data_IF_142653197992
#
_entry.id   IF_142653197992
#
_cell.length_a   1.000
_cell.length_b   1.000
_cell.length_c   1.000
_cell.angle_alpha   90.00
_cell.angle_beta   90.00
_cell.angle_gamma   90.00
#
_symmetry.space_group_name_H-M   'P 1'
#
loop_
_entity.id
_entity.type
_entity.pdbx_description
1 polymer ?
#
# COMPACT_ATOMS: atom_id res chain seq x y z
N UNK A 1 19.79 26.92 11.40
CA UNK A 1 19.81 26.00 11.75
C UNK A 1 19.39 24.67 11.15
N UNK A 2 18.45 24.57 10.42
CA UNK A 2 18.40 23.72 9.62
C UNK A 2 19.52 23.07 8.70
N UNK A 3 20.14 24.54 7.86
CA UNK A 3 20.98 24.11 6.79
C UNK A 3 22.27 23.57 7.70
N UNK A 4 22.67 23.84 8.26
CA UNK A 4 24.11 23.46 9.40
C UNK A 4 23.45 22.03 9.78
N UNK A 5 22.91 21.50 10.42
CA UNK A 5 22.42 20.17 10.58
C UNK A 5 22.27 19.72 9.39
N UNK A 6 21.76 19.49 8.28
CA UNK A 6 21.76 18.59 6.54
C UNK A 6 23.71 18.66 6.47
N UNK A 7 24.17 19.82 6.41
CA UNK A 7 25.67 19.86 6.46
C UNK A 7 26.34 18.54 7.38
N UNK A 8 26.06 18.71 8.50
CA UNK A 8 26.75 17.91 9.64
C UNK A 8 26.39 16.55 9.29
N UNK A 9 24.84 16.33 9.22
CA UNK A 9 24.66 14.88 8.71
C UNK A 9 25.38 14.09 6.76
N UNK A 10 25.33 15.03 6.51
CA UNK A 10 26.10 15.06 5.04
C UNK A 10 27.51 14.60 5.52
N UNK A 11 28.48 14.16 6.29
CA UNK A 11 29.52 14.15 6.56
C UNK A 11 29.53 13.04 7.40
N UNK A 12 28.28 12.53 8.19
CA UNK A 12 28.39 11.20 8.89
C UNK A 12 29.20 9.78 8.50
N UNK A 13 28.83 9.65 7.85
CA UNK A 13 29.31 8.62 6.58
C UNK A 13 31.31 8.78 6.42
N UNK A 14 31.32 9.72 5.90
CA UNK A 14 32.68 10.55 5.97
C UNK A 14 33.44 10.67 7.46
N UNK A 15 33.10 11.18 8.21
CA UNK A 15 33.54 11.05 9.57
C UNK A 15 33.91 9.71 10.41
N UNK A 16 33.22 8.62 9.91
CA UNK A 16 33.61 7.57 10.87
C UNK A 16 34.13 6.31 9.33
N UNK A 17 35.00 7.42 7.98
CA UNK A 17 35.66 6.32 7.11
C UNK A 17 34.60 5.40 6.18
N UNK A 18 33.18 5.74 5.97
CA UNK A 18 32.32 5.12 5.06
C UNK A 18 32.28 5.99 4.58
N UNK A 19 32.12 5.35 2.71
CA UNK A 19 31.48 6.17 1.61
C UNK A 19 30.34 6.62 2.06
N UNK A 20 30.05 8.07 1.26
CA UNK A 20 28.96 9.17 0.71
C UNK A 20 28.74 8.66 -0.58
N UNK A 21 27.30 7.46 -0.45
CA UNK A 21 26.67 7.02 -1.77
C UNK A 21 25.83 7.56 -2.46
N UNK A 22 24.82 8.34 -2.31
CA UNK A 22 23.91 8.99 -2.91
C UNK A 22 24.39 10.30 -2.75
N UNK A 23 24.33 11.34 -3.93
CA UNK A 23 24.54 12.48 -4.01
C UNK A 23 23.23 13.43 -3.61
N UNK A 24 21.88 13.12 -3.44
CA UNK A 24 20.82 13.42 -3.22
C UNK A 24 21.20 14.09 -1.41
N UNK A 25 21.28 15.27 -0.89
CA UNK A 25 21.54 15.99 0.17
C UNK A 25 20.08 15.80 1.24
N UNK A 26 19.04 15.14 0.92
CA UNK A 26 18.15 14.26 1.67
C UNK A 26 18.56 12.99 2.27
N UNK A 27 19.10 12.79 1.29
CA UNK A 27 19.79 11.05 1.38
C UNK A 27 21.24 10.99 2.89
N UNK A 28 21.33 12.58 2.94
CA UNK A 28 22.75 12.73 3.82
C UNK A 28 22.34 11.76 5.20
N UNK A 29 23.05 11.50 5.84
CA UNK A 29 22.84 10.45 7.30
C UNK A 29 23.97 9.29 7.49
N UNK A 30 24.05 8.71 8.33
CA UNK A 30 24.77 7.64 8.33
C UNK A 30 23.92 5.78 8.17
N UNK A 31 24.98 5.11 7.57
CA UNK A 31 24.46 3.96 7.20
C UNK A 31 24.01 3.14 8.11
N UNK A 32 22.86 2.14 7.85
CA UNK A 32 22.20 1.72 8.54
C UNK A 32 23.39 0.27 9.28
N UNK A 33 23.96 -0.19 10.34
CA UNK A 33 24.77 -0.91 10.90
C UNK A 33 24.39 -1.75 12.21
N UNK A 34 23.86 -2.97 11.29
CA UNK A 34 23.25 -4.19 12.11
C UNK A 34 24.40 -5.02 12.67
N UNK A 35 24.22 -5.07 14.02
CA UNK A 35 25.32 -6.02 14.85
C UNK A 35 24.89 -7.36 15.83
N UNK A 36 24.58 -8.23 15.04
CA UNK A 36 23.99 -9.70 15.60
C UNK A 36 23.90 -9.63 17.11
N UNK A 37 22.77 -9.37 18.08
CA UNK A 37 23.39 -9.30 19.49
C UNK A 37 22.82 -7.76 20.35
N UNK A 38 23.22 -6.39 19.19
CA UNK A 38 23.17 -5.23 19.56
C UNK A 38 21.57 -4.79 18.92
N UNK A 39 21.18 -3.55 19.32
CA UNK A 39 20.72 -2.51 19.07
C UNK A 39 21.69 -2.00 17.77
N UNK A 40 20.68 -1.86 16.60
CA UNK A 40 21.43 -0.76 15.17
C UNK A 40 22.29 0.28 15.35
N UNK A 41 22.96 0.70 14.66
CA UNK A 41 23.17 2.11 14.64
C UNK A 41 23.15 2.82 13.61
N UNK A 42 22.84 4.10 13.19
CA UNK A 42 22.52 4.91 12.22
C UNK A 42 21.15 5.25 11.68
N UNK A 43 20.69 5.23 10.52
CA UNK A 43 19.40 5.77 10.09
C UNK A 43 19.13 4.40 9.33
N UNK A 44 17.57 4.29 9.59
CA UNK A 44 17.10 3.38 9.53
C UNK A 44 16.85 2.91 7.72
N UNK A 45 17.31 2.01 6.66
CA UNK A 45 17.10 1.80 5.23
C UNK A 45 16.30 2.12 4.78
N UNK A 46 14.62 2.35 5.41
CA UNK A 46 13.59 2.97 4.71
C UNK A 46 13.58 4.10 4.32
N UNK A 47 14.55 5.34 4.92
CA UNK A 47 14.69 6.27 5.24
C UNK A 47 15.68 7.05 4.68
N UNK A 48 15.52 8.33 3.74
CA UNK A 48 14.32 9.35 3.99
C UNK A 48 13.20 9.01 2.97
N UNK A 49 11.57 9.14 3.78
CA UNK A 49 11.11 9.55 2.74
C UNK A 49 9.96 10.40 3.33
N UNK A 50 9.15 10.78 2.19
CA UNK A 50 8.34 12.23 2.44
C UNK A 50 7.15 11.75 1.46
N UNK A 51 5.81 11.70 1.72
CA UNK A 51 4.77 11.88 1.33
C UNK A 51 3.75 13.36 1.84
N UNK A 52 3.39 13.69 0.52
CA UNK A 52 2.31 14.79 0.74
C UNK A 52 1.18 14.56 -0.56
N UNK A 53 0.34 14.40 0.43
CA UNK A 53 -1.35 14.04 -0.28
C UNK A 53 -2.40 15.42 -0.14
N UNK A 54 -2.80 15.52 -1.35
CA UNK A 54 -3.77 16.10 -1.82
C UNK A 54 -4.86 15.66 -1.98
N UNK A 55 -6.15 15.71 -1.35
CA UNK A 55 -7.34 15.12 -1.64
C UNK A 55 -8.27 16.61 -2.22
N UNK A 56 -8.87 16.87 -3.16
CA UNK A 56 -9.88 17.37 -3.48
C UNK A 56 -11.27 16.08 -4.34
N UNK A 57 -12.46 16.74 -3.45
CA UNK A 57 -13.77 16.14 -3.02
C UNK A 57 -14.69 16.50 -3.62
N UNK A 58 -15.74 16.41 -4.15
CA UNK A 58 -17.13 16.74 -4.54
C UNK A 58 -18.04 15.51 -4.34
N UNK A 59 -18.95 16.14 -2.88
CA UNK A 59 -19.87 15.13 -2.78
C UNK A 59 -21.39 15.62 -2.90
N UNK A 60 -22.56 15.18 -3.66
CA UNK A 60 -23.79 15.46 -3.58
C UNK A 60 -24.61 14.67 -3.05
N UNK A 61 -25.46 14.47 -2.04
CA UNK A 61 -26.00 13.68 -1.37
C UNK A 61 -27.66 14.70 -1.29
N UNK A 62 -28.61 13.68 -2.25
CA UNK A 62 -30.17 14.31 -1.93
C UNK A 62 -30.75 12.90 -1.76
N UNK A 63 -32.12 13.64 -0.92
CA UNK A 63 -33.45 12.80 -0.32
C UNK A 63 -34.51 13.31 -1.39
N UNK A 64 -35.51 12.03 -1.91
CA UNK A 64 -36.88 12.56 -2.33
C UNK A 64 -37.66 11.96 -1.80
N UNK A 65 -38.50 12.40 -0.42
CA UNK A 65 -39.52 11.12 -0.43
C UNK A 65 -40.85 11.46 -1.32
N UNK A 66 -41.79 10.24 -1.44
CA UNK A 66 -42.98 10.45 -2.49
C UNK A 66 -43.89 8.95 -1.74
N UNK A 67 -45.01 9.59 -1.13
CA UNK A 67 -45.43 8.82 -0.45
C UNK A 67 -45.09 7.52 0.53
N UNK A 68 -44.93 6.26 0.06
CA UNK A 68 -44.05 5.28 1.07
C UNK A 68 -42.43 5.10 0.48
N UNK A 69 -42.23 5.38 -0.48
CA UNK A 69 -40.83 5.34 -0.60
C UNK A 69 -39.90 7.02 -0.24
N UNK A 70 -38.85 6.50 0.12
CA UNK A 70 -37.84 7.70 0.45
C UNK A 70 -36.46 7.08 -0.70
N UNK A 71 -36.45 7.84 -1.42
CA UNK A 71 -35.05 7.60 -2.27
C UNK A 71 -34.21 8.71 -2.21
N UNK A 72 -32.77 8.38 -1.69
CA UNK A 72 -31.45 8.91 -1.88
C UNK A 72 -30.46 8.40 -2.85
N UNK A 73 -30.30 9.61 -3.06
CA UNK A 73 -29.16 9.46 -4.44
C UNK A 73 -27.97 10.27 -4.24
N UNK A 74 -27.20 10.14 -5.22
CA UNK A 74 -25.42 11.04 -5.29
C UNK A 74 -24.75 10.28 -5.45
N UNK A 75 -23.65 11.77 -5.76
CA UNK A 75 -21.90 11.48 -6.11
C UNK A 75 -21.08 11.57 -4.98
N UNK A 76 -20.10 10.82 -5.43
CA UNK A 76 -18.79 11.68 -4.59
C UNK A 76 -17.77 11.31 -5.64
N UNK A 77 -17.34 12.33 -5.93
CA UNK A 77 -16.14 12.54 -7.09
C UNK A 77 -15.16 12.71 -6.18
N UNK A 78 -13.52 12.30 -6.11
CA UNK A 78 -12.52 12.37 -5.53
C UNK A 78 -11.69 12.48 -6.51
N UNK A 79 -10.43 12.91 -5.98
CA UNK A 79 -9.17 13.53 -7.43
C UNK A 79 -7.95 13.81 -5.67
N UNK A 80 -7.20 12.72 -6.28
CA UNK A 80 -6.24 12.60 -5.10
C UNK A 80 -4.67 12.54 -5.77
N UNK A 81 -3.66 13.49 -5.52
CA UNK A 81 -2.55 13.42 -5.40
C UNK A 81 -2.03 13.55 -4.69
N UNK A 82 -0.81 12.79 -4.85
CA UNK A 82 0.77 12.27 -4.25
C UNK A 82 1.74 12.53 -4.95
N UNK A 83 2.36 13.00 -3.89
CA UNK A 83 3.61 13.39 -4.19
C UNK A 83 4.83 12.91 -3.16
N UNK A 84 5.63 12.23 -3.35
CA UNK A 84 5.98 11.05 -2.23
C UNK A 84 7.80 11.27 -2.96
N UNK A 85 8.57 10.45 -1.76
CA UNK A 85 9.79 9.36 -2.41
C UNK A 85 9.90 8.82 -0.99
N UNK A 86 11.16 7.79 -1.99
CA UNK A 86 11.18 6.62 -0.39
C UNK A 86 12.56 6.04 -1.07
N UNK A 87 13.45 6.06 -0.20
CA UNK A 87 15.03 6.45 -0.39
C UNK A 87 15.53 5.23 0.18
N UNK A 88 14.80 3.78 0.01
CA UNK A 88 15.16 2.81 0.44
C UNK A 88 16.85 2.55 0.25
N UNK A 89 17.21 2.49 1.45
CA UNK A 89 18.82 2.23 1.52
C UNK A 89 20.14 3.03 0.59
N UNK A 90 19.33 4.09 0.40
CA UNK A 90 20.38 5.44 -0.47
C UNK A 90 21.52 5.50 0.15
N UNK A 91 21.53 5.03 1.82
CA UNK A 91 22.26 5.26 2.70
C UNK A 91 23.60 4.15 2.64
N UNK A 92 23.26 3.37 2.13
CA UNK A 92 23.41 1.92 2.37
C UNK A 92 23.44 1.35 3.58
N UNK A 93 23.40 0.04 4.20
CA UNK A 93 23.82 -1.07 5.03
C UNK A 93 24.50 -1.71 5.09
N UNK A 94 25.21 -2.26 6.75
CA UNK A 94 26.44 -3.14 6.67
C UNK A 94 25.86 -3.89 7.95
N UNK A 95 25.77 -5.35 7.71
CA UNK A 95 25.41 -6.09 8.27
C UNK A 95 26.84 -6.92 9.18
N UNK A 96 26.58 -7.15 10.58
CA UNK A 96 27.75 -8.24 11.17
C UNK A 96 27.17 -9.19 11.62
N UNK A 97 27.58 -10.23 11.08
CA UNK A 97 27.00 -11.63 12.23
C UNK A 97 28.22 -12.51 12.41
N UNK A 98 27.98 -13.75 13.07
CA UNK A 98 29.04 -14.48 13.55
C UNK A 98 29.24 -15.28 12.48
N UNK A 99 27.99 -15.53 11.50
CA UNK A 99 28.22 -16.53 10.28
C UNK A 99 29.31 -15.97 9.51
N UNK A 100 29.86 -14.59 9.37
CA UNK A 100 31.16 -14.11 7.84
C UNK A 100 32.27 -15.29 8.40
N UNK A 101 32.57 -15.65 9.50
CA UNK A 101 33.70 -16.36 9.70
C UNK A 101 35.06 -15.99 9.61
N UNK A 102 34.90 -14.75 9.81
CA UNK A 102 36.26 -14.56 10.41
C UNK A 102 36.59 -14.27 11.68
N UNK A 103 36.02 -13.43 12.34
CA UNK A 103 36.41 -13.74 14.14
C UNK A 103 35.44 -14.85 14.69
N UNK A 104 34.43 -14.90 14.13
CA UNK A 104 33.21 -15.95 14.42
C UNK A 104 32.29 -15.17 15.53
N UNK A 105 32.82 -13.78 16.06
CA UNK A 105 31.72 -12.91 16.33
C UNK A 105 31.31 -11.81 15.58
N UNK A 106 30.19 -11.30 16.30
CA UNK A 106 29.89 -10.15 15.23
C UNK A 106 30.42 -8.58 15.79
N UNK A 107 30.66 -8.84 17.27
CA UNK A 107 31.41 -7.48 16.89
C UNK A 107 33.01 -7.61 17.20
N UNK A 108 33.36 -8.70 17.00
CA UNK A 108 34.75 -8.83 16.78
C UNK A 108 34.97 -8.19 15.01
N UNK A 109 34.00 -8.79 14.47
CA UNK A 109 33.87 -8.67 13.10
C UNK A 109 33.75 -7.29 12.57
N UNK A 110 32.97 -6.47 13.20
CA UNK A 110 32.65 -4.99 13.14
C UNK A 110 34.16 -4.23 13.56
N UNK A 111 34.52 -4.49 14.88
CA UNK A 111 35.71 -3.86 14.57
C UNK A 111 37.11 -4.33 14.19
N UNK A 112 37.02 -5.55 13.53
CA UNK A 112 38.05 -5.91 12.35
C UNK A 112 37.86 -5.29 11.21
N UNK A 113 36.54 -4.90 10.89
CA UNK A 113 35.93 -3.91 9.89
C UNK A 113 35.43 -4.87 8.70
N UNK A 114 35.10 -5.95 9.05
CA UNK A 114 34.62 -6.97 7.90
C UNK A 114 33.23 -7.34 8.16
N UNK A 115 32.09 -6.64 7.38
CA UNK A 115 30.97 -7.48 7.30
C UNK A 115 30.34 -8.36 6.38
N UNK A 116 29.28 -9.59 7.22
CA UNK A 116 28.52 -10.39 6.64
C UNK A 116 28.11 -9.80 5.48
N UNK A 117 27.36 -8.66 5.29
CA UNK A 117 26.78 -8.55 4.03
C UNK A 117 26.22 -6.88 4.12
N UNK A 118 26.63 -6.62 2.24
CA UNK A 118 26.67 -5.08 2.55
C UNK A 118 25.35 -4.36 1.24
N UNK A 119 24.54 -3.61 1.67
CA UNK A 119 23.49 -3.44 0.53
C UNK A 119 23.51 -1.72 0.36
N UNK A 120 23.18 -1.85 -0.91
CA UNK A 120 22.69 -0.15 -1.61
C UNK A 120 21.99 -0.09 -2.33
N UNK A 121 21.27 0.58 -2.36
CA UNK A 121 20.25 1.30 -3.41
C UNK A 121 20.51 2.61 -4.20
N UNK A 122 20.26 2.52 -5.27
CA UNK A 122 20.86 3.41 -6.63
C UNK A 122 19.32 4.23 -6.19
N UNK A 123 18.60 5.44 -6.13
CA UNK A 123 17.83 5.54 -6.33
C UNK A 123 17.27 6.77 -6.85
N UNK A 124 15.95 7.35 -7.37
CA UNK A 124 15.54 8.32 -8.21
C UNK A 124 14.17 7.90 -8.36
N UNK A 125 13.59 7.61 -7.16
CA UNK A 125 12.22 7.13 -6.87
C UNK A 125 11.19 8.53 -6.51
N UNK A 126 11.36 9.66 -6.93
CA UNK A 126 10.64 10.73 -6.71
C UNK A 126 9.14 10.41 -7.57
N UNK A 127 8.17 10.03 -6.77
CA UNK A 127 6.66 9.98 -7.28
C UNK A 127 5.78 11.02 -7.13
N UNK A 128 4.89 10.62 -8.45
CA UNK A 128 3.79 12.16 -8.86
C UNK A 128 2.88 11.33 -9.02
N UNK A 129 1.66 10.16 -7.98
CA UNK A 129 0.82 9.69 -8.14
C UNK A 129 -0.22 10.37 -8.09
N UNK A 130 -1.29 10.16 -9.22
CA UNK A 130 -2.47 10.43 -9.64
C UNK A 130 -3.27 9.49 -9.64
N UNK A 131 -4.95 9.75 -8.99
CA UNK A 131 -5.87 8.69 -8.55
C UNK A 131 -7.00 9.18 -8.86
N UNK A 132 -8.06 9.06 -9.63
CA UNK A 132 -9.17 9.74 -9.29
C UNK A 132 -10.03 8.87 -8.97
N UNK A 133 -11.35 8.93 -8.05
CA UNK A 133 -12.74 7.64 -7.87
C UNK A 133 -13.81 8.80 -8.07
N UNK A 134 -14.66 7.90 -9.13
CA UNK A 134 -16.45 8.44 -9.38
C UNK A 134 -17.16 7.52 -8.76
N UNK A 135 -17.86 7.96 -8.06
CA UNK A 135 -19.04 6.93 -7.38
C UNK A 135 -20.37 6.99 -7.09
N UNK A 136 -21.51 6.83 -7.78
CA UNK A 136 -22.73 6.72 -7.81
C UNK A 136 -23.18 6.04 -7.08
N UNK A 137 -24.89 6.44 -6.63
CA UNK A 137 -25.45 5.40 -5.63
C UNK A 137 -26.84 6.19 -5.53
N UNK A 138 -27.61 5.17 -5.65
CA UNK A 138 -29.41 5.28 -5.71
C UNK A 138 -29.64 4.08 -4.66
N UNK A 139 -30.71 4.58 -3.41
CA UNK A 139 -31.15 3.67 -2.86
C UNK A 139 -32.30 4.43 -2.35
N UNK A 140 -33.36 3.18 -2.15
CA UNK A 140 -34.71 3.48 -1.83
C UNK A 140 -34.88 2.98 -0.71
N UNK A 141 -35.39 3.16 0.09
CA UNK A 141 -36.29 2.74 1.88
C UNK A 141 -37.65 2.81 1.36
N UNK A 142 -38.42 1.39 0.85
CA UNK A 142 -39.95 1.52 0.65
C UNK A 142 -40.63 0.85 1.81
N UNK A 143 -41.37 1.37 2.66
CA UNK A 143 -42.31 0.90 3.23
C UNK A 143 -43.64 0.44 3.00
N UNK A 144 -43.56 -1.01 2.29
CA UNK A 144 -44.95 -1.76 1.65
C UNK A 144 -45.99 -1.69 2.82
N UNK A 145 -45.53 -2.25 3.85
CA UNK A 145 -46.65 -2.17 5.01
C UNK A 145 -46.24 -1.16 6.24
N UNK A 146 -47.39 -0.35 7.19
CA UNK A 146 -47.12 -0.31 8.54
C UNK A 146 -45.55 -1.23 9.49
N UNK A 147 -45.63 -2.13 8.85
CA UNK A 147 -44.89 -3.44 9.91
C UNK A 147 -43.90 -3.84 8.99
N UNK A 148 -43.72 -3.44 7.71
CA UNK A 148 -42.29 -3.73 7.36
C UNK A 148 -41.81 -2.57 5.74
N UNK A 149 -40.76 -2.54 6.43
CA UNK A 149 -39.89 -2.04 4.92
C UNK A 149 -38.70 -2.59 4.80
N UNK A 150 -38.56 -2.80 3.16
CA UNK A 150 -37.28 -3.19 2.46
C UNK A 150 -36.62 -2.20 2.24
N UNK A 151 -35.67 -1.81 1.81
CA UNK A 151 -34.07 -1.09 1.33
C UNK A 151 -33.84 -1.82 0.18
N UNK A 152 -33.70 -0.75 -0.94
CA UNK A 152 -32.72 -1.74 -2.31
C UNK A 152 -31.94 -1.01 -2.61
N UNK A 153 -30.70 -0.79 -3.06
CA UNK A 153 -29.84 0.51 -3.71
C UNK A 153 -28.92 -0.49 -4.76
N UNK A 154 -28.25 0.45 -5.43
CA UNK A 154 -27.33 0.30 -6.12
C UNK A 154 -26.56 1.37 -5.98
N UNK A 155 -24.59 1.01 -5.98
CA UNK A 155 -24.22 2.04 -6.12
C UNK A 155 -22.67 1.30 -7.46
N UNK A 156 -22.68 2.47 -8.18
CA UNK A 156 -21.16 2.14 -8.77
C UNK A 156 -20.11 2.45 -8.11
N UNK A 157 -19.20 2.20 -8.41
CA UNK A 157 -17.69 2.47 -7.68
C UNK A 157 -16.41 2.50 -9.05
N UNK A 158 -16.07 3.44 -9.62
CA UNK A 158 -14.82 3.87 -10.10
C UNK A 158 -13.76 4.09 -9.78
N UNK A 159 -12.91 3.48 -9.15
CA UNK A 159 -11.52 4.11 -8.96
C UNK A 159 -10.42 4.12 -10.09
N UNK A 160 -9.95 4.86 -10.93
CA UNK A 160 -8.85 4.89 -11.68
C UNK A 160 -7.40 4.16 -11.19
N UNK A 161 -7.33 3.30 -11.52
CA UNK A 161 -5.37 2.61 -11.24
C UNK A 161 -4.57 4.11 -11.04
N UNK A 162 -3.50 4.21 -10.12
CA UNK A 162 -3.10 5.01 -10.12
C UNK A 162 -1.64 4.89 -11.22
N UNK A 163 -1.52 6.60 -11.81
CA UNK A 163 -0.85 6.48 -12.86
C UNK A 163 0.75 7.85 -12.16
N UNK A 164 1.98 7.84 -12.31
CA UNK A 164 2.53 8.92 -12.18
C UNK A 164 2.18 9.93 -13.38
N UNK A 165 2.35 11.31 -12.61
CA UNK A 165 1.97 12.41 -13.88
C UNK A 165 2.96 12.73 -14.47
N UNK A 166 4.36 12.09 -14.60
CA UNK A 166 5.32 12.52 -15.37
C UNK A 166 5.77 10.89 -16.12
N UNK A 167 5.17 10.21 -15.78
CA UNK A 167 5.37 8.84 -16.14
C UNK A 167 6.73 8.44 -16.36
N UNK A 168 6.93 8.10 -14.80
CA UNK A 168 8.41 7.88 -14.53
C UNK A 168 8.38 6.72 -13.87
N UNK A 169 7.76 5.25 -14.84
CA UNK A 169 7.28 4.51 -14.02
C UNK A 169 7.79 3.43 -14.99
N UNK A 170 8.60 1.95 -14.52
CA UNK A 170 8.81 0.97 -15.06
C UNK A 170 8.19 -0.46 -14.38
N UNK A 171 8.02 -1.54 -15.30
CA UNK A 171 7.29 -2.61 -14.99
C UNK A 171 8.10 -3.54 -15.39
N UNK A 172 8.13 -5.06 -15.04
CA UNK A 172 8.90 -5.91 -15.17
C UNK A 172 7.28 -6.95 -16.08
N UNK A 173 7.50 -6.79 -17.49
CA UNK A 173 6.62 -7.48 -18.06
C UNK A 173 6.73 -9.05 -18.28
N UNK A 174 6.26 -9.69 -17.72
CA UNK A 174 5.98 -11.32 -17.42
C UNK A 174 6.10 -11.87 -18.38
N UNK A 175 5.52 -11.39 -19.75
CA UNK A 175 5.21 -12.17 -21.01
C UNK A 175 5.78 -12.29 -21.97
N UNK A 176 7.29 -10.97 -21.87
CA UNK A 176 8.23 -10.57 -22.46
C UNK A 176 9.42 -10.98 -21.54
N UNK A 177 9.44 -11.17 -20.45
CA UNK A 177 10.77 -11.14 -19.62
C UNK A 177 11.40 -9.66 -19.51
N UNK A 178 10.74 -8.57 -20.03
CA UNK A 178 11.81 -7.40 -19.85
C UNK A 178 11.10 -6.18 -18.91
N UNK A 179 11.99 -4.96 -18.46
CA UNK A 179 11.48 -3.94 -17.99
C UNK A 179 10.85 -3.02 -19.05
N UNK A 180 9.77 -2.50 -18.68
CA UNK A 180 8.68 -1.56 -19.95
C UNK A 180 8.16 -0.74 -18.91
N UNK A 181 8.37 0.62 -19.64
CA UNK A 181 8.03 1.94 -19.03
C UNK A 181 6.82 1.68 -19.43
N UNK A 182 5.66 2.45 -18.11
CA UNK A 182 4.69 1.95 -18.24
C UNK A 182 4.11 3.51 -19.35
N UNK A 183 2.85 2.89 -19.84
CA UNK A 183 2.41 3.68 -21.29
C UNK A 183 2.77 3.33 -22.01
N UNK A 184 3.91 2.36 -22.56
CA UNK A 184 4.85 2.47 -23.60
C UNK A 184 4.45 1.29 -24.35
N UNK A 185 4.27 0.81 -25.55
CA UNK A 185 4.42 -0.97 -25.84
C UNK A 185 3.27 -1.55 -25.71
N UNK A 186 2.49 -0.81 -25.45
CA UNK A 186 0.74 -1.72 -25.05
C UNK A 186 1.00 -1.53 -23.96
N UNK A 187 1.52 -1.38 -22.60
CA UNK A 187 1.64 -1.37 -20.93
C UNK A 187 0.73 -0.29 -20.64
N UNK A 188 -0.37 -0.36 -19.94
CA UNK A 188 -0.93 0.85 -19.44
C UNK A 188 -0.12 1.82 -18.17
N UNK A 189 -0.51 3.14 -18.14
CA UNK A 189 0.17 4.19 -17.70
C UNK A 189 0.64 3.39 -16.06
N UNK A 190 -0.85 2.87 -15.24
CA UNK A 190 -0.64 2.26 -14.22
C UNK A 190 -0.15 1.02 -14.43
N UNK A 191 0.59 0.17 -15.47
CA UNK A 191 1.04 -0.95 -15.03
C UNK A 191 -0.76 -2.22 -15.54
N UNK A 192 -1.82 -1.69 -14.71
CA UNK A 192 -2.90 -2.84 -15.00
C UNK A 192 -3.94 -2.33 -15.78
N UNK A 193 -4.72 -2.91 -16.02
CA UNK A 193 -5.78 -2.71 -16.82
C UNK A 193 -7.29 -2.03 -15.85
N UNK A 194 -8.35 -0.73 -16.15
CA UNK A 194 -8.76 -0.37 -15.36
C UNK A 194 -10.16 -1.58 -15.19
N UNK A 195 -10.34 -1.81 -14.30
CA UNK A 195 -11.89 -2.15 -14.03
C UNK A 195 -12.92 -1.19 -13.59
N UNK A 196 -14.15 -1.82 -14.34
CA UNK A 196 -15.21 -0.19 -14.70
C UNK A 196 -16.34 -1.60 -14.07
N UNK A 197 -16.53 -2.47 -13.65
CA UNK A 197 -17.42 -3.30 -13.54
C UNK A 197 -18.28 -3.52 -12.12
N UNK A 198 -17.62 -2.38 -10.95
CA UNK A 198 -17.76 -2.49 -10.13
C UNK A 198 -19.49 -1.95 -9.46
N UNK A 199 -20.40 -2.55 -9.42
CA UNK A 199 -21.50 -2.69 -9.24
C UNK A 199 -21.70 -3.17 -7.74
N UNK A 200 -22.21 -2.30 -6.94
CA UNK A 200 -22.03 -3.03 -5.22
C UNK A 200 -23.84 -2.93 -5.15
N UNK A 201 -24.82 -3.67 -5.04
CA UNK A 201 -26.22 -4.26 -4.96
C UNK A 201 -26.43 -4.18 -3.32
N UNK A 202 -27.31 -3.68 -2.73
CA UNK A 202 -27.32 -3.49 -1.62
C UNK A 202 -28.76 -3.64 -1.41
N UNK A 203 -29.15 -4.96 -0.21
CA UNK A 203 -30.37 -4.96 -0.21
C UNK A 203 -30.86 -5.21 1.54
N UNK A 204 -31.86 -4.76 1.72
CA UNK A 204 -31.97 -5.34 3.48
C UNK A 204 -33.71 -5.16 3.93
N UNK A 205 -33.78 -5.33 5.18
CA UNK A 205 -35.57 -5.34 5.22
C UNK A 205 -35.88 -5.09 6.97
N UNK A 206 -36.44 -4.64 7.51
CA UNK A 206 -37.19 -4.67 9.00
C UNK A 206 -38.39 -5.08 8.58
N UNK A 207 -38.91 -6.49 9.65
CA UNK A 207 -40.29 -6.72 9.83
C UNK A 207 -40.76 -6.69 10.99
N UNK A 208 -41.28 -5.94 11.57
CA UNK A 208 -42.21 -6.03 13.00
C UNK A 208 -43.05 -7.50 12.67
N UNK A 209 -42.90 -8.02 13.49
CA UNK A 209 -43.79 -9.56 13.94
C UNK A 209 -44.79 -9.71 14.87
N UNK A 210 -45.91 -10.13 14.49
CA UNK A 210 -46.75 -10.43 15.43
C UNK A 210 -47.85 -9.21 16.09
N UNK A 211 -48.78 -9.57 16.74
CA UNK A 211 -50.15 -8.27 16.93
C UNK A 211 -49.83 -7.57 17.71
N UNK A 212 -48.52 -8.15 18.48
CA UNK A 212 -48.00 -7.20 19.87
C UNK A 212 -46.76 -6.54 19.58
N UNK A 213 -46.79 -6.75 18.04
CA UNK A 213 -45.63 -5.59 17.62
C UNK A 213 -44.09 -5.58 18.72
N UNK A 214 -43.73 -6.16 19.25
CA UNK A 214 -42.69 -6.62 20.38
C UNK A 214 -41.42 -7.44 19.69
N UNK A 215 -41.56 -7.87 18.30
CA UNK A 215 -40.93 -9.01 17.86
C UNK A 215 -40.14 -8.07 16.50
N UNK A 216 -38.84 -7.73 16.10
CA UNK A 216 -38.69 -6.89 15.20
C UNK A 216 -37.22 -7.92 14.25
N UNK A 217 -37.49 -8.78 13.04
CA UNK A 217 -36.66 -9.35 12.28
C UNK A 217 -35.89 -7.89 10.77
N UNK A 218 -34.65 -8.22 11.28
CA UNK A 218 -33.96 -7.27 10.53
C UNK A 218 -33.18 -8.30 9.81
N UNK A 219 -32.95 -8.14 8.32
CA UNK A 219 -32.14 -8.56 7.89
C UNK A 219 -31.26 -8.07 6.64
N UNK A 220 -29.93 -8.52 5.48
CA UNK A 220 -29.42 -7.77 5.15
C UNK A 220 -28.29 -7.83 4.65
N UNK A 221 -27.95 -7.88 3.38
CA UNK A 221 -26.66 -8.08 2.29
C UNK A 221 -26.26 -6.81 1.77
N UNK A 222 -25.04 -6.88 1.51
CA UNK A 222 -24.23 -5.73 0.20
C UNK A 222 -22.98 -6.29 -0.44
N UNK A 223 -22.51 -5.75 -0.86
CA UNK A 223 -21.27 -5.46 -2.03
C UNK A 223 -20.85 -4.38 -1.78
N UNK A 224 -19.29 -4.29 -1.26
CA UNK A 224 -18.52 -3.10 -0.69
C UNK A 224 -16.98 -3.37 -1.70
N UNK A 225 -17.14 -2.84 -2.78
CA UNK A 225 -15.20 -2.75 -3.27
C UNK A 225 -14.49 -1.72 -2.69
N UNK A 226 -13.38 -2.68 -2.79
CA UNK A 226 -12.24 -1.52 -1.93
C UNK A 226 -11.47 -0.16 -2.78
N UNK A 227 -11.32 0.40 -2.16
CA UNK A 227 -10.52 1.80 -3.02
C UNK A 227 -9.37 1.15 -3.70
N UNK A 228 -9.20 1.53 -4.65
CA UNK A 228 -7.80 1.60 -5.49
C UNK A 228 -6.64 1.27 -5.00
N UNK A 229 -5.85 0.13 -4.66
CA UNK A 229 -4.89 0.11 -3.43
C UNK A 229 -3.59 0.88 -4.38
N UNK A 230 -2.89 1.88 -3.64
CA UNK A 230 -1.46 2.76 -3.76
C UNK A 230 -0.85 1.35 -3.81
N UNK A 231 -0.86 0.35 -2.68
CA UNK A 231 0.41 -0.53 -2.79
C UNK A 231 1.00 -1.20 -4.33
N UNK A 232 -0.01 -1.24 -5.39
CA UNK A 232 0.60 -1.64 -7.04
C UNK A 232 1.50 -0.46 -7.41
N UNK A 233 0.95 0.64 -6.92
CA UNK A 233 1.85 2.24 -7.54
C UNK A 233 3.10 2.35 -7.26
N UNK A 234 3.02 1.55 -6.01
CA UNK A 234 4.65 1.54 -4.95
C UNK A 234 6.20 0.60 -5.70
N UNK A 235 5.63 -0.14 -7.16
CA UNK A 235 5.91 -0.97 -7.55
C UNK A 235 6.60 -0.28 -8.83
N UNK A 236 5.86 0.48 -9.09
CA UNK A 236 6.16 1.03 -10.81
C UNK A 236 7.65 2.27 -10.10
N UNK A 237 7.70 2.22 -8.88
CA UNK A 237 8.98 2.71 -8.81
C UNK A 237 9.98 2.04 -7.91
N UNK A 238 10.06 0.92 -8.09
CA UNK A 238 10.94 0.48 -7.08
C UNK A 238 11.36 -0.94 -8.28
N UNK A 239 11.65 -0.63 -9.67
CA UNK A 239 12.44 -1.15 -10.70
C UNK A 239 13.09 -0.08 -11.63
N UNK A 240 14.39 -0.59 -12.40
CA UNK A 240 15.60 0.16 -13.04
C UNK A 240 14.80 1.02 -14.14
N UNK A 241 15.16 2.16 -14.20
CA UNK A 241 16.38 2.94 -13.65
C UNK A 241 16.11 3.73 -12.23
N UNK A 242 14.83 3.45 -11.48
CA UNK A 242 14.31 4.73 -10.74
C UNK A 242 14.67 3.78 -9.13
N UNK A 243 14.82 2.68 -9.28
CA UNK A 243 15.52 1.84 -8.25
C UNK A 243 16.23 0.99 -8.21
N UNK A 244 17.64 0.47 -8.11
CA UNK A 244 18.59 -0.52 -8.05
C UNK A 244 19.14 -0.74 -7.06
N UNK A 245 18.74 -2.24 -5.78
CA UNK A 245 18.81 -2.36 -5.26
C UNK A 245 20.66 -3.52 -5.27
N UNK A 246 21.37 -3.36 -4.80
CA UNK A 246 23.18 -3.88 -5.09
C UNK A 246 23.22 -4.59 -3.65
N UNK A 247 23.16 -6.28 -3.76
CA UNK A 247 23.64 -6.64 -2.22
C UNK A 247 24.50 -7.76 -2.56
N UNK A 248 25.77 -6.71 -1.67
CA UNK A 248 27.17 -8.22 -1.82
C UNK A 248 27.37 -9.18 -0.45
N UNK A 249 27.82 -9.93 -0.33
CA UNK A 249 28.37 -10.64 0.69
C UNK A 249 29.89 -11.02 0.75
N UNK A 250 30.24 -11.10 2.09
CA UNK A 250 31.48 -11.50 2.21
C UNK A 250 31.63 -13.27 1.74
N UNK A 251 32.81 -13.41 0.82
CA UNK A 251 32.79 -15.16 0.32
C UNK A 251 34.25 -15.24 0.94
N UNK A 252 34.32 -16.64 1.31
CA UNK A 252 36.04 -17.34 1.29
C UNK A 252 36.72 -16.36 0.62
N UNK A 253 37.84 -16.02 0.65
CA UNK A 253 39.39 -15.67 0.04
C UNK A 253 38.94 -14.07 -0.61
N UNK A 254 37.41 -13.38 -0.43
CA UNK A 254 36.99 -12.34 -0.97
C UNK A 254 35.73 -11.68 -0.03
N UNK A 255 37.34 -11.31 1.18
CA UNK A 255 35.74 -10.60 2.08
C UNK A 255 35.81 -9.37 1.99
N UNK A 256 34.33 -8.43 2.11
CA UNK A 256 33.84 -7.01 2.69
C UNK A 256 34.47 -6.43 3.15
N UNK A 257 34.67 -5.45 3.19
CA UNK A 257 35.87 -4.54 3.92
C UNK A 257 35.22 -3.45 4.13
N UNK A 258 35.23 -2.24 5.32
CA UNK A 258 34.81 -0.80 5.44
C UNK A 258 35.19 -0.53 4.68
N UNK A 259 36.91 -0.37 4.13
CA UNK A 259 37.15 0.94 3.39
C UNK A 259 36.19 0.30 1.70
N UNK A 260 36.05 -0.46 1.69
CA UNK A 260 35.17 -0.98 -0.02
C UNK A 260 33.68 -1.89 0.70
N UNK A 261 33.06 -1.64 1.19
CA UNK A 261 31.75 -1.78 1.77
C UNK A 261 30.59 -2.29 0.86
N UNK A 262 31.18 -1.56 -0.78
CA UNK A 262 30.20 -1.73 -1.58
C UNK A 262 31.28 -1.76 -3.15
N UNK A 263 31.21 -2.87 -3.24
CA UNK A 263 32.52 -2.93 -4.58
C UNK A 263 31.82 -2.81 -5.91
N UNK A 264 32.61 -2.11 -6.38
CA UNK A 264 32.01 -1.88 -7.96
C UNK A 264 31.71 -3.54 -9.06
N UNK A 265 32.94 -4.39 -8.41
CA UNK A 265 32.35 -5.47 -9.10
C UNK A 265 32.48 -6.73 -8.25
N UNK A 266 31.36 -7.69 -8.18
CA UNK A 266 31.19 -8.76 -7.60
C UNK A 266 31.05 -9.65 -8.24
N UNK A 267 31.75 -10.99 -8.61
CA UNK A 267 32.02 -11.86 -9.23
C UNK A 267 30.49 -13.09 -8.77
N UNK A 268 29.46 -12.78 -7.98
CA UNK A 268 28.20 -13.35 -8.14
C UNK A 268 26.82 -12.43 -8.07
N UNK A 269 26.95 -11.33 -8.58
CA UNK A 269 26.05 -10.80 -8.12
C UNK A 269 24.52 -11.45 -8.50
N UNK A 270 23.38 -10.92 -7.40
CA UNK A 270 22.51 -11.79 -7.61
C UNK A 270 21.59 -10.76 -8.46
N UNK A 271 20.52 -11.67 -9.06
CA UNK A 271 19.73 -11.35 -9.90
C UNK A 271 18.83 -10.17 -9.41
N UNK A 272 18.88 -9.56 -10.72
CA UNK A 272 18.04 -8.00 -9.98
C UNK A 272 16.61 -8.49 -9.54
N UNK A 273 16.37 -8.10 -8.80
CA UNK A 273 15.04 -7.91 -8.90
C UNK A 273 13.68 -7.32 -9.26
N UNK A 274 13.12 -7.75 -9.73
CA UNK A 274 11.77 -7.03 -10.83
C UNK A 274 10.36 -6.82 -9.70
N UNK A 275 9.50 -5.69 -9.51
CA UNK A 275 8.36 -5.51 -9.01
C UNK A 275 7.56 -5.82 -10.79
N UNK A 276 6.36 -6.75 -10.72
CA UNK A 276 5.63 -7.01 -11.76
C UNK A 276 4.34 -6.85 -11.20
N UNK A 277 3.23 -6.17 -12.06
CA UNK A 277 1.86 -6.13 -11.57
C UNK A 277 0.75 -6.94 -12.67
N UNK A 278 0.05 -7.94 -11.62
CA UNK A 278 -0.81 -8.60 -12.81
C UNK A 278 -1.64 -7.46 -13.57
N UNK A 279 -1.86 -7.89 -14.89
CA UNK A 279 -2.28 -7.24 -15.67
C UNK A 279 -3.79 -6.84 -16.35
N UNK A 280 -4.03 -7.74 -15.68
CA UNK A 280 -6.03 -8.17 -15.44
C UNK A 280 -6.42 -8.04 -13.55
N UNK A 281 -5.60 -7.24 -12.99
CA UNK A 281 -5.60 -6.86 -11.35
C UNK A 281 -7.32 -6.20 -11.35
N UNK A 282 -8.03 -7.41 -10.52
CA UNK A 282 -9.90 -6.85 -10.73
C UNK A 282 -10.02 -6.50 -9.08
N UNK A 283 -10.80 -5.23 -8.97
CA UNK A 283 -11.12 -4.55 -7.65
C UNK A 283 -11.10 -5.98 -6.64
N UNK A 284 -10.47 -5.72 -5.82
CA UNK A 284 -10.97 -6.76 -4.53
C UNK A 284 -12.27 -6.35 -3.82
N UNK A 285 -13.40 -7.00 -3.35
CA UNK A 285 -14.31 -6.44 -3.05
C UNK A 285 -15.01 -7.65 -1.90
N UNK A 286 -15.70 -7.21 -0.77
CA UNK A 286 -16.27 -7.87 0.22
C UNK A 286 -17.71 -7.76 -0.02
N UNK A 287 -18.29 -9.26 0.35
CA UNK A 287 -19.59 -9.34 0.63
C UNK A 287 -19.86 -9.70 2.24
N UNK A 288 -21.04 -8.43 2.82
CA UNK A 288 -21.38 -8.29 4.03
C UNK A 288 -23.07 -8.98 4.19
N UNK A 289 -23.09 -10.02 4.87
CA UNK A 289 -24.70 -10.07 5.37
C UNK A 289 -24.97 -10.43 6.45
N UNK A 290 -26.29 -10.05 7.37
CA UNK A 290 -26.38 -10.14 8.71
C UNK A 290 -28.17 -10.49 9.01
N UNK A 291 -28.27 -11.20 9.81
CA UNK A 291 -29.93 -11.74 10.26
C UNK A 291 -29.92 -11.24 11.98
N UNK A 292 -30.83 -10.45 11.97
CA UNK A 292 -30.88 -9.68 13.68
C UNK A 292 -32.27 -10.34 14.22
N UNK A 293 -32.78 -10.60 14.94
CA UNK A 293 -34.28 -11.04 15.18
C UNK A 293 -34.04 -10.25 17.36
N UNK A 294 -35.02 -9.25 17.10
CA UNK A 294 -34.90 -8.43 18.70
C UNK A 294 -35.88 -8.75 19.24
N UNK A 295 -36.25 -8.98 20.32
CA UNK A 295 -38.06 -9.52 20.85
C UNK A 295 -37.86 -8.11 22.39
N UNK A 296 -39.06 -7.85 22.75
CA UNK A 296 -39.23 -6.87 23.50
C UNK A 296 -39.51 -7.91 25.14
N UNK A 297 -38.79 -8.06 26.34
CA UNK A 297 -39.25 -8.70 27.09
C UNK A 297 -39.51 -8.12 28.49
N UNK A 298 -41.23 -7.81 28.57
CA UNK A 298 -41.62 -7.04 29.79
C UNK A 298 -41.32 -5.80 29.58
N UNK A 299 -41.06 -4.69 30.60
CA UNK A 299 -41.32 -3.54 29.85
C UNK A 299 -40.48 -2.72 29.93
N UNK A 300 -39.09 -3.34 30.66
CA UNK A 300 -37.79 -3.10 30.50
C UNK A 300 -36.86 -3.85 29.75
N UNK A 301 -37.16 -5.05 29.47
CA UNK A 301 -35.78 -6.18 29.08
C UNK A 301 -35.98 -5.81 27.53
N UNK A 302 -34.74 -6.32 26.40
CA UNK A 302 -34.40 -6.61 25.42
C UNK A 302 -34.11 -7.88 25.10
N UNK A 303 -34.38 -8.64 24.55
CA UNK A 303 -33.76 -9.97 23.86
C UNK A 303 -33.54 -10.08 22.53
N UNK A 304 -32.22 -9.95 22.19
CA UNK A 304 -31.29 -9.93 20.67
C UNK A 304 -30.72 -11.16 20.65
N UNK A 305 -30.31 -11.68 19.20
CA UNK A 305 -29.53 -12.65 18.63
C UNK A 305 -29.47 -12.03 17.07
N UNK A 306 -28.39 -12.19 16.71
CA UNK A 306 -27.29 -11.73 15.41
C UNK A 306 -27.05 -12.80 15.08
N UNK A 307 -26.79 -12.60 13.86
CA UNK A 307 -26.02 -13.77 12.99
C UNK A 307 -25.73 -12.23 12.09
N UNK A 308 -23.80 -12.34 12.12
CA UNK A 308 -23.46 -11.57 10.97
C UNK A 308 -22.16 -12.61 9.99
N UNK A 309 -22.22 -12.49 8.84
CA UNK A 309 -21.39 -12.92 7.73
C UNK A 309 -20.44 -12.14 7.05
N UNK A 310 -19.17 -12.62 6.86
CA UNK A 310 -18.87 -11.61 5.52
C UNK A 310 -18.12 -12.43 4.07
N UNK A 311 -17.24 -12.12 3.38
CA UNK A 311 -16.37 -13.05 2.48
C UNK A 311 -16.41 -12.05 1.70
N UNK A 312 -14.73 -12.00 1.44
CA UNK A 312 -13.59 -11.05 1.00
C UNK A 312 -13.33 -12.07 -0.57
N UNK A 313 -13.39 -11.41 -1.85
CA UNK A 313 -13.35 -12.13 -2.83
C UNK A 313 -11.99 -10.95 -3.92
N UNK A 314 -11.38 -11.59 -4.53
CA UNK A 314 -10.01 -11.32 -5.11
C UNK A 314 -9.38 -10.04 -4.40
N UNK A 315 -9.03 -10.52 -3.37
CA UNK A 315 -8.11 -9.43 -2.22
C UNK A 315 -6.98 -9.43 -3.22
N UNK A 316 -6.04 -8.46 -2.77
CA UNK A 316 -4.51 -8.38 -3.28
C UNK A 316 -4.19 -8.72 -2.31
N UNK A 317 -3.18 -9.70 -3.40
CA UNK A 317 -1.98 -10.83 -2.46
C UNK A 317 -0.41 -10.28 -3.26
N UNK A 318 0.67 -10.35 -2.47
CA UNK A 318 1.69 -10.30 -2.96
C UNK A 318 2.24 -11.65 -3.35
N UNK A 319 2.97 -12.49 -4.17
CA UNK A 319 3.72 -13.75 -4.38
C UNK A 319 4.80 -13.63 -4.78
#
# INVERSE_FOLDING_TARGET
MAAAITQQASQLNSNVGLPTISPLARDAGLSLITVTGFSPLGDEGNNPQNSVTNVYQVINNSTYTHGDHLLKFGADLRFSQQNAFRDVEARGRLQFSPFAQISGNSLGDLLLGFPLLTSVARVDNAQHIRTNSYNFFINDSYRITPTLTINGGLRYEYNSPPVDAQDRANLYDISTGTLVQAGTNGMPRSGFDPDRNNFAPRVGFAWTIGKDRLTVLRGGYGVYYDQSPLAPAEALYFNAPYFDNNIFFSLPGLPLTLDNPFPSFFPFPLPDSALAIQRDLRTGYMQHWNLNIERQVGRNGLFEVAYVGSKGTKLLTAR
#
